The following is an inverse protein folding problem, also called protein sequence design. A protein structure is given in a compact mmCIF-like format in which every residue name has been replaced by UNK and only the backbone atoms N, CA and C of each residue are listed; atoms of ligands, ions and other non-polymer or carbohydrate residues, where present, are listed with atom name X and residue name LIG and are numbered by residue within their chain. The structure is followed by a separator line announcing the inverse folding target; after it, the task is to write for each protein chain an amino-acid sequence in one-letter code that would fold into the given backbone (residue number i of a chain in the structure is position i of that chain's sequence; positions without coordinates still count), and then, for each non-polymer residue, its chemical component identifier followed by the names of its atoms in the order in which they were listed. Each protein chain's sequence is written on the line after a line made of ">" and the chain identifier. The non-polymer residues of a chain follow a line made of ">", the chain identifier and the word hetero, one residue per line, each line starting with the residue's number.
data_IF_242516489167
#
_entry.id   IF_242516489167
#
_cell.length_a   1.000
_cell.length_b   1.000
_cell.length_c   1.000
_cell.angle_alpha   90.00
_cell.angle_beta   90.00
_cell.angle_gamma   90.00
#
_symmetry.space_group_name_H-M   'P 1'
#
loop_
_entity.id
_entity.type
_entity.pdbx_description
1 polymer ?
#
# COMPACT_ATOMS: atom_id res chain seq x y z
N UNK A 1 21.23 14.95 19.54
CA UNK A 1 19.55 14.11 18.99
C UNK A 1 19.65 14.61 17.86
N UNK A 2 20.08 13.52 16.39
CA UNK A 2 19.75 13.62 15.37
C UNK A 2 18.10 13.64 14.88
N UNK A 3 17.88 14.82 14.56
CA UNK A 3 16.11 14.41 14.29
C UNK A 3 16.23 13.56 12.74
N UNK A 4 15.28 12.72 12.04
CA UNK A 4 15.49 12.34 10.71
C UNK A 4 14.31 14.27 10.12
N UNK A 5 15.19 14.11 8.89
CA UNK A 5 14.23 14.73 7.93
C UNK A 5 13.06 14.39 7.78
N UNK A 6 11.47 15.12 7.47
CA UNK A 6 10.90 14.41 6.95
C UNK A 6 11.31 14.06 5.16
N UNK A 7 10.93 12.60 5.02
CA UNK A 7 10.75 12.35 3.36
C UNK A 7 9.53 12.39 3.15
N UNK A 8 9.51 13.01 1.72
CA UNK A 8 7.98 13.08 0.78
C UNK A 8 7.45 11.66 0.50
N UNK A 9 8.06 10.65 0.64
CA UNK A 9 7.88 9.10 0.35
C UNK A 9 7.72 8.14 1.17
N UNK A 10 8.96 8.18 2.09
CA UNK A 10 9.13 7.41 3.25
C UNK A 10 9.17 7.69 4.62
N UNK A 11 8.14 6.64 5.78
CA UNK A 11 8.46 7.56 7.26
C UNK A 11 9.26 6.10 7.62
N UNK A 12 10.85 7.01 8.45
CA UNK A 12 11.59 5.96 9.07
C UNK A 12 10.67 5.47 10.23
N UNK A 13 10.58 3.42 10.67
CA UNK A 13 10.49 2.97 11.85
C UNK A 13 11.19 2.43 11.96
N UNK A 14 11.99 2.58 12.85
CA UNK A 14 13.38 2.40 13.83
C UNK A 14 14.12 1.71 12.36
N UNK A 15 14.44 1.00 12.04
CA UNK A 15 15.61 0.36 11.12
C UNK A 15 14.71 0.08 9.67
N UNK A 16 13.39 -0.10 9.79
CA UNK A 16 12.31 -0.44 8.82
C UNK A 16 11.66 1.26 8.19
N UNK A 17 11.33 1.03 6.74
CA UNK A 17 10.93 2.22 6.18
C UNK A 17 9.12 2.02 5.85
N UNK A 18 8.45 3.08 6.29
CA UNK A 18 7.13 2.87 5.69
C UNK A 18 6.43 3.51 4.08
N UNK A 19 5.98 2.96 3.23
CA UNK A 19 6.03 3.59 2.06
C UNK A 19 4.35 3.30 2.13
N UNK A 20 3.54 4.53 1.66
CA UNK A 20 2.02 4.69 1.47
C UNK A 20 1.80 4.58 0.43
N UNK A 21 1.42 3.77 -0.43
CA UNK A 21 1.18 3.81 -1.98
C UNK A 21 -0.87 3.67 -1.99
N UNK A 22 -1.19 4.43 -2.32
CA UNK A 22 -2.72 4.66 -2.76
C UNK A 22 -3.09 4.20 -4.17
N UNK A 23 -3.90 3.52 -3.89
CA UNK A 23 -5.08 2.68 -5.31
C UNK A 23 -6.31 3.36 -4.91
N UNK A 24 -6.65 2.84 -6.34
CA UNK A 24 -8.34 3.46 -6.29
C UNK A 24 -8.96 1.94 -5.78
N UNK A 25 -10.34 2.25 -5.70
CA UNK A 25 -11.50 1.42 -5.51
C UNK A 25 -11.49 0.40 -6.14
N UNK A 26 -11.58 0.65 -7.48
CA UNK A 26 -11.29 -0.38 -9.03
C UNK A 26 -10.03 -1.49 -8.76
N UNK A 27 -8.78 -0.95 -8.24
CA UNK A 27 -7.70 -1.92 -7.93
C UNK A 27 -7.99 -2.59 -7.44
N UNK A 28 -8.53 -1.94 -5.66
CA UNK A 28 -8.44 -2.52 -4.78
C UNK A 28 -9.19 -3.77 -4.77
N UNK A 29 -10.17 -4.03 -6.01
CA UNK A 29 -11.18 -5.12 -6.11
C UNK A 29 -11.10 -5.95 -6.77
N UNK A 30 -10.14 -5.19 -8.24
CA UNK A 30 -10.07 -6.26 -9.43
C UNK A 30 -8.61 -6.52 -9.74
N UNK A 31 -7.64 -6.16 -8.61
CA UNK A 31 -6.20 -6.85 -8.84
C UNK A 31 -5.43 -5.41 -9.49
N UNK A 32 -3.69 -5.72 -9.51
CA UNK A 32 -3.45 -4.31 -9.75
C UNK A 32 -2.12 -4.70 -9.58
N UNK A 33 -1.16 -4.09 -10.33
CA UNK A 33 0.28 -4.17 -10.71
C UNK A 33 1.07 -2.58 -9.94
N UNK A 34 1.87 -2.83 -8.60
CA UNK A 34 1.98 -1.69 -9.00
C UNK A 34 3.95 -1.64 -8.16
N UNK A 35 4.44 -0.40 -8.93
CA UNK A 35 5.80 -0.42 -8.80
C UNK A 35 6.15 0.64 -7.43
N UNK A 36 6.81 -0.36 -6.62
CA UNK A 36 7.29 0.16 -5.15
C UNK A 36 8.61 0.54 -5.15
N UNK A 37 8.84 2.23 -4.30
CA UNK A 37 10.17 3.06 -5.02
C UNK A 37 10.90 2.30 -3.69
N UNK A 38 11.96 2.05 -3.76
CA UNK A 38 13.33 1.64 -2.83
C UNK A 38 14.24 2.63 -2.09
N UNK A 39 14.72 2.57 -1.30
CA UNK A 39 15.78 3.82 -0.86
C UNK A 39 17.08 3.60 -1.74
N UNK A 40 17.44 2.20 -2.03
CA UNK A 40 18.65 2.23 -2.91
C UNK A 40 18.14 1.24 -3.48
N UNK A 41 18.52 1.24 -5.01
CA UNK A 41 18.17 0.52 -6.58
C UNK A 41 17.23 0.78 -6.85
N UNK A 42 16.91 -0.69 -8.17
CA UNK A 42 15.72 -0.38 -8.92
C UNK A 42 14.12 -0.48 -7.85
N UNK A 43 12.96 0.21 -8.51
CA UNK A 43 11.71 -0.29 -7.94
C UNK A 43 11.32 -2.23 -7.69
N UNK A 44 10.64 -2.06 -7.08
CA UNK A 44 9.73 -3.34 -6.57
C UNK A 44 8.25 -3.97 -6.97
N UNK A 45 8.88 -4.60 -8.13
CA UNK A 45 7.04 -4.73 -8.62
C UNK A 45 6.30 -5.14 -7.64
N UNK A 46 5.19 -5.40 -7.58
CA UNK A 46 4.07 -5.84 -6.45
C UNK A 46 2.83 -6.20 -7.42
N UNK A 47 3.01 -7.65 -7.25
CA UNK A 47 1.41 -7.86 -8.08
C UNK A 47 0.40 -8.22 -6.93
N UNK A 48 -0.83 -8.01 -7.11
CA UNK A 48 -1.67 -7.89 -5.98
C UNK A 48 -3.49 -8.44 -6.61
N UNK A 49 -3.80 -9.56 -6.25
CA UNK A 49 -5.40 -10.00 -7.08
C UNK A 49 -6.26 -8.81 -6.19
N UNK A 50 -6.11 -8.85 -5.03
CA UNK A 50 -7.04 -7.91 -4.36
C UNK A 50 -6.62 -7.27 -3.39
N UNK A 51 -7.10 -5.74 -2.68
CA UNK A 51 -6.65 -5.29 -1.46
C UNK A 51 -7.35 -4.95 -0.76
N UNK A 52 -7.41 -5.52 0.53
CA UNK A 52 -8.31 -5.01 1.40
C UNK A 52 -7.82 -3.53 2.28
N UNK A 53 -8.29 -2.82 2.95
CA UNK A 53 -8.07 -1.26 3.60
C UNK A 53 -7.55 -2.04 5.52
N UNK A 54 -6.26 -1.40 5.26
CA UNK A 54 -5.22 -2.15 6.02
C UNK A 54 -4.04 -2.78 5.27
N UNK A 55 -4.70 -3.37 4.32
CA UNK A 55 -3.51 -4.33 3.48
C UNK A 55 -1.78 -3.94 3.96
N UNK A 56 -0.84 -4.35 4.52
CA UNK A 56 0.31 -4.34 4.06
C UNK A 56 1.26 -5.76 3.54
N UNK A 57 2.12 -5.53 3.01
CA UNK A 57 3.00 -5.58 2.51
C UNK A 57 4.27 -5.31 2.95
N UNK A 58 5.27 -6.80 3.35
CA UNK A 58 6.95 -6.12 3.56
C UNK A 58 7.71 -6.78 2.18
N UNK A 59 8.50 -6.27 1.89
CA UNK A 59 9.88 -6.48 1.17
C UNK A 59 11.00 -6.35 2.35
N UNK A 60 11.45 -7.70 1.81
CA UNK A 60 12.31 -7.93 3.39
C UNK A 60 13.99 -7.46 2.95
N UNK A 61 14.89 -6.55 3.79
CA UNK A 61 15.96 -6.36 3.43
C UNK A 61 15.97 -4.70 2.91
N UNK A 62 15.20 -4.22 2.61
CA UNK A 62 14.72 -3.24 1.85
C UNK A 62 14.59 -1.90 2.46
N UNK A 63 15.08 -1.59 4.11
CA UNK A 63 14.61 -0.88 5.08
C UNK A 63 16.29 -0.01 5.13
N UNK A 64 16.76 0.35 6.41
CA UNK A 64 17.72 1.33 6.26
C UNK A 64 18.78 0.22 6.58
N UNK A 65 19.56 0.17 6.98
CA UNK A 65 21.38 -0.51 7.63
C UNK A 65 21.25 0.03 9.25
N UNK A 66 21.44 -2.04 9.63
CA UNK A 66 21.10 -1.98 11.13
C UNK A 66 22.52 -1.56 11.90
N UNK A 67 22.14 -0.22 13.12
CA UNK A 67 23.70 0.07 13.27
C UNK A 67 24.14 -0.79 14.80
N UNK A 68 23.09 -2.23 14.73
CA UNK A 68 23.66 -3.01 16.48
C UNK A 68 23.91 -4.22 15.54
N UNK A 69 23.96 -4.53 13.79
CA UNK A 69 23.98 -5.61 13.09
C UNK A 69 24.60 -5.42 11.77
N UNK A 70 25.80 -5.06 11.82
CA UNK A 70 26.59 -4.40 10.77
C UNK A 70 26.26 -5.21 9.52
N UNK A 71 25.56 -5.16 8.28
CA UNK A 71 25.44 -6.06 6.93
C UNK A 71 23.72 -6.39 7.10
N UNK A 72 23.20 -6.15 7.87
CA UNK A 72 21.36 -6.39 8.12
C UNK A 72 21.10 -5.25 7.84
N UNK A 73 20.18 -5.48 7.22
CA UNK A 73 19.41 -4.15 6.88
C UNK A 73 17.82 -4.38 7.56
N UNK A 74 16.80 -3.50 7.74
CA UNK A 74 15.44 -3.75 8.42
C UNK A 74 14.72 -3.43 6.69
N UNK A 75 13.46 -3.58 7.20
CA UNK A 75 12.11 -3.95 5.55
C UNK A 75 11.54 -2.83 5.16
N UNK A 76 11.30 -2.86 3.91
CA UNK A 76 10.31 -1.68 3.54
C UNK A 76 8.96 -2.57 3.55
N UNK A 77 8.30 -1.58 4.43
CA UNK A 77 6.37 -1.80 4.33
C UNK A 77 5.79 -0.91 3.65
N UNK A 78 5.26 -1.74 2.82
CA UNK A 78 4.44 -1.29 2.01
C UNK A 78 2.60 -0.71 2.53
N UNK A 79 2.51 -0.17 2.53
CA UNK A 79 0.45 0.26 3.23
C UNK A 79 -0.50 0.42 2.23
N UNK A 80 -1.27 0.05 2.05
CA UNK A 80 -1.98 0.66 0.80
C UNK A 80 -3.14 0.83 1.41
N UNK A 81 -3.26 2.42 0.88
CA UNK A 81 -4.41 3.40 1.30
C UNK A 81 -5.70 3.27 0.17
N UNK A 82 -6.98 2.51 0.24
CA UNK A 82 -7.78 2.67 -0.99
C UNK A 82 -8.48 4.49 -1.12
N UNK A 83 -8.22 4.66 -2.25
CA UNK A 83 -9.06 6.15 -2.48
C UNK A 83 -10.87 5.47 -3.38
N UNK A 84 -11.63 6.11 -2.38
CA UNK A 84 -13.12 5.73 -2.79
C UNK A 84 -13.00 7.19 -3.90
N UNK A 85 -14.04 6.76 -5.38
CA UNK A 85 -14.33 7.86 -5.93
C UNK A 85 -15.17 9.12 -5.10
N UNK A 86 -14.41 10.32 -6.01
CA UNK A 86 -14.87 11.63 -5.10
C UNK A 86 -16.46 11.91 -5.08
N UNK A 87 -17.04 11.37 -6.22
CA UNK A 87 -18.51 11.49 -6.16
C UNK A 87 -19.20 10.25 -6.21
N UNK A 88 -19.96 10.01 -5.19
CA UNK A 88 -21.17 9.11 -5.25
C UNK A 88 -21.88 8.89 -6.77
N UNK A 89 -22.00 7.46 -6.78
CA UNK A 89 -22.69 6.84 -8.10
C UNK A 89 -23.27 7.39 -8.01
N UNK A 90 -24.17 8.10 -9.04
CA UNK A 90 -25.94 8.55 -9.06
C UNK A 90 -26.73 8.08 -10.13
N UNK A 91 -25.91 7.44 -11.41
CA UNK A 91 -26.66 6.81 -12.51
C UNK A 91 -27.42 5.62 -11.84
N UNK A 92 -28.49 5.52 -11.89
CA UNK A 92 -29.60 4.15 -11.12
C UNK A 92 -29.28 3.09 -12.05
N UNK A 93 -28.77 2.89 -13.01
CA UNK A 93 -28.47 1.61 -14.12
C UNK A 93 -27.01 1.14 -13.48
N UNK A 94 -26.27 1.69 -13.52
CA UNK A 94 -24.38 1.72 -12.90
C UNK A 94 -24.48 1.34 -11.33
N UNK A 95 -25.43 2.20 -10.21
CA UNK A 95 -25.93 1.51 -8.75
C UNK A 95 -26.35 -0.05 -9.26
N UNK A 96 -27.48 -0.19 -10.03
CA UNK A 96 -28.02 -1.30 -9.98
C UNK A 96 -27.08 -2.59 -10.35
N UNK A 97 -26.01 -2.59 -11.27
CA UNK A 97 -24.89 -3.44 -11.86
C UNK A 97 -24.01 -3.63 -10.51
N UNK A 98 -23.62 -2.47 -9.71
CA UNK A 98 -22.94 -2.95 -8.31
C UNK A 98 -23.63 -3.60 -7.47
N UNK A 99 -24.85 -3.56 -7.40
CA UNK A 99 -25.48 -3.85 -5.97
C UNK A 99 -25.41 -5.47 -6.64
N UNK A 100 -25.81 -5.85 -7.84
CA UNK A 100 -25.80 -7.47 -8.19
C UNK A 100 -24.71 -7.87 -8.35
N UNK A 101 -23.48 -6.90 -8.61
CA UNK A 101 -21.99 -7.60 -8.54
C UNK A 101 -21.05 -8.11 -7.38
N UNK A 102 -21.31 -6.42 -6.80
CA UNK A 102 -20.71 -6.80 -5.16
C UNK A 102 -21.63 -7.59 -4.27
N UNK A 103 -21.32 -8.39 -3.29
CA UNK A 103 -22.01 -9.01 -2.29
C UNK A 103 -22.33 -8.29 -1.14
N UNK A 104 -23.70 -8.19 0.04
CA UNK A 104 -23.65 -7.43 0.69
C UNK A 104 -22.86 -7.76 1.68
N UNK A 105 -22.42 -7.11 2.76
CA UNK A 105 -22.03 -7.34 4.42
C UNK A 105 -22.59 -9.05 4.59
N UNK A 106 -21.85 -10.25 4.73
CA UNK A 106 -22.28 -11.03 5.53
C UNK A 106 -22.03 -10.93 7.20
N UNK A 107 -22.90 -10.48 7.57
CA UNK A 107 -22.61 -10.50 9.14
C UNK A 107 -21.98 -11.97 9.65
N UNK A 108 -20.77 -11.45 9.96
CA UNK A 108 -19.70 -12.28 10.95
C UNK A 108 -20.75 -12.12 12.59
#
# INVERSE_FOLDING_TARGET
>A
MFQDKPHKVFKREACDIRYIHRISLRDALCGCTVEVPTLVGPSTTLRLDSVKPNTVRRITGKGLPNPKAPGHYGDLIVQFEVEFPSKPITDPLQRDQLMRILPPLSHA
#
